data_IF_005613408980
#
_entry.id   IF_005613408980
#
_cell.length_a   1.000
_cell.length_b   1.000
_cell.length_c   1.000
_cell.angle_alpha   90.00
_cell.angle_beta   90.00
_cell.angle_gamma   90.00
#
_symmetry.space_group_name_H-M   'P 1'
#
loop_
_entity.id
_entity.type
_entity.pdbx_description
1 polymer ?
#
# COMPACT_ATOMS: atom_id res chain seq x y z
N UNK A 1 37.15 -10.88 11.93
CA UNK A 1 37.40 -11.32 10.25
C UNK A 1 36.03 -12.34 10.38
N UNK A 2 35.43 -11.94 9.18
CA UNK A 2 34.35 -12.91 8.58
C UNK A 2 33.92 -14.02 9.24
N UNK A 3 32.55 -14.19 8.45
CA UNK A 3 31.63 -14.31 7.49
C UNK A 3 30.21 -14.27 7.39
N UNK A 4 30.19 -13.25 6.29
CA UNK A 4 28.83 -13.42 6.12
C UNK A 4 28.39 -14.44 5.20
N UNK A 5 27.38 -14.85 5.38
CA UNK A 5 26.14 -15.88 4.43
C UNK A 5 25.00 -16.74 5.44
N UNK A 6 24.34 -16.13 4.82
CA UNK A 6 22.82 -16.77 5.01
C UNK A 6 21.93 -16.49 3.82
N UNK A 7 22.27 -16.54 2.35
CA UNK A 7 21.47 -16.22 1.08
C UNK A 7 21.42 -17.86 1.41
N UNK A 8 19.69 -18.24 1.82
CA UNK A 8 18.90 -18.63 1.39
C UNK A 8 17.52 -18.15 0.98
N UNK A 9 17.72 -17.84 -0.52
CA UNK A 9 16.67 -17.72 -1.17
C UNK A 9 16.09 -19.57 -1.83
N UNK A 10 15.57 -19.52 -1.14
CA UNK A 10 14.52 -20.60 -2.36
C UNK A 10 13.79 -22.10 -1.07
N UNK A 11 12.77 -22.02 -0.63
CA UNK A 11 12.26 -23.81 -0.86
C UNK A 11 11.52 -23.64 0.65
N UNK A 12 9.93 -24.37 0.64
CA UNK A 12 9.41 -23.92 1.54
C UNK A 12 9.41 -25.10 2.28
N UNK A 13 8.43 -24.63 4.01
CA UNK A 13 8.18 -25.82 4.75
C UNK A 13 8.90 -25.54 6.12
N UNK A 14 9.07 -24.32 6.82
CA UNK A 14 9.62 -24.02 7.94
C UNK A 14 9.08 -22.79 8.15
N UNK A 15 8.13 -21.71 8.69
CA UNK A 15 7.80 -19.95 8.74
C UNK A 15 8.67 -19.29 9.76
N UNK A 16 9.90 -19.09 9.38
CA UNK A 16 10.81 -18.48 10.25
C UNK A 16 10.32 -17.14 9.75
N UNK A 17 9.55 -16.66 11.24
CA UNK A 17 9.40 -15.43 11.44
C UNK A 17 9.96 -14.20 10.81
N UNK A 18 9.77 -12.98 9.70
CA UNK A 18 10.15 -12.68 9.24
C UNK A 18 10.56 -11.39 9.95
N UNK A 19 11.83 -11.05 9.88
CA UNK A 19 12.38 -9.93 10.98
C UNK A 19 12.27 -8.63 10.78
N UNK A 20 11.37 -7.82 11.72
CA UNK A 20 10.66 -6.80 11.80
C UNK A 20 11.18 -5.75 10.72
N UNK A 21 12.53 -5.39 10.39
CA UNK A 21 13.00 -4.74 9.41
C UNK A 21 12.02 -5.28 8.05
N UNK A 22 12.18 -6.34 7.54
CA UNK A 22 11.94 -7.45 6.48
C UNK A 22 10.42 -7.13 6.19
N UNK A 23 9.88 -7.27 7.39
CA UNK A 23 7.95 -6.46 7.10
C UNK A 23 7.90 -5.41 6.98
N UNK A 24 8.78 -4.33 7.76
CA UNK A 24 8.91 -3.27 7.41
C UNK A 24 9.18 -2.44 5.98
N UNK A 25 10.03 -3.49 5.28
CA UNK A 25 10.64 -2.73 4.18
C UNK A 25 9.94 -3.66 3.27
N UNK A 26 9.22 -4.52 3.14
CA UNK A 26 8.19 -4.92 2.22
C UNK A 26 6.70 -3.61 2.81
N UNK A 27 6.22 -3.73 3.47
CA UNK A 27 5.37 -2.31 3.43
C UNK A 27 5.53 -1.18 2.94
N UNK A 28 6.62 -0.81 3.47
CA UNK A 28 7.35 0.16 2.47
C UNK A 28 7.32 0.51 0.92
N UNK A 29 8.16 -0.34 0.22
CA UNK A 29 7.78 -1.00 -1.15
C UNK A 29 6.56 -0.78 -1.74
N UNK A 30 5.57 -1.75 -0.47
CA UNK A 30 4.25 -1.93 -1.46
C UNK A 30 3.36 -0.55 -1.48
N UNK A 31 3.85 0.33 -0.12
CA UNK A 31 3.66 1.37 0.16
C UNK A 31 3.99 3.17 -1.45
N UNK A 32 4.96 2.53 -1.76
CA UNK A 32 5.78 3.44 -2.32
C UNK A 32 5.15 2.97 -4.04
N UNK A 33 4.52 1.36 -4.06
CA UNK A 33 4.13 1.14 -5.50
C UNK A 33 2.87 1.70 -5.52
N UNK A 34 2.28 1.11 -4.55
CA UNK A 34 0.77 1.55 -4.36
C UNK A 34 0.69 3.25 -4.90
N UNK A 35 1.00 4.02 -3.92
CA UNK A 35 0.92 5.63 -3.78
C UNK A 35 1.43 5.92 -5.55
N UNK A 36 2.31 5.11 -5.91
CA UNK A 36 3.11 5.50 -7.46
C UNK A 36 1.95 5.15 -8.31
N UNK A 37 1.30 4.19 -8.25
CA UNK A 37 0.37 3.45 -9.51
C UNK A 37 -1.13 4.18 -8.90
N UNK A 38 -1.33 4.71 -7.90
CA UNK A 38 -2.67 5.33 -7.72
C UNK A 38 -2.59 7.16 -8.17
N UNK A 39 -1.42 7.56 -8.07
CA UNK A 39 -1.07 8.90 -8.22
C UNK A 39 -1.08 8.77 -10.06
N UNK A 40 -0.49 7.47 -10.81
CA UNK A 40 -0.83 8.35 -11.88
C UNK A 40 -2.12 7.48 -12.64
N UNK A 41 -3.20 6.55 -11.97
CA UNK A 41 -4.31 6.87 -12.85
C UNK A 41 -5.01 7.95 -12.25
N UNK A 42 -5.14 8.28 -10.91
CA UNK A 42 -6.02 9.69 -10.53
C UNK A 42 -5.43 10.79 -11.88
N UNK A 43 -4.28 10.85 -12.42
CA UNK A 43 -3.69 12.13 -13.50
C UNK A 43 -4.56 11.22 -14.55
N UNK A 44 -5.65 10.33 -14.99
CA UNK A 44 -5.98 9.68 -15.71
C UNK A 44 -7.58 9.95 -15.68
N UNK A 45 -8.63 9.75 -14.19
CA UNK A 45 -9.61 9.69 -13.87
C UNK A 45 -10.31 11.39 -13.92
N UNK A 46 -10.91 11.86 -14.22
CA UNK A 46 -12.62 12.61 -13.78
C UNK A 46 -12.83 12.66 -12.47
N UNK A 47 -13.46 14.14 -11.66
CA UNK A 47 -14.07 13.67 -10.63
C UNK A 47 -14.73 13.23 -9.85
N UNK A 48 -15.64 12.33 -10.66
CA UNK A 48 -16.48 10.97 -10.63
C UNK A 48 -16.04 9.74 -10.57
N UNK A 49 -14.98 9.50 -11.68
CA UNK A 49 -13.97 8.62 -11.74
C UNK A 49 -13.09 8.90 -10.28
N UNK A 50 -12.84 9.53 -9.67
CA UNK A 50 -11.38 9.41 -8.62
C UNK A 50 -12.67 8.97 -7.46
N UNK A 51 -13.79 9.49 -7.25
CA UNK A 51 -15.35 8.83 -6.17
C UNK A 51 -14.91 7.94 -6.26
N UNK A 52 -15.31 7.11 -7.76
CA UNK A 52 -15.69 5.94 -7.92
C UNK A 52 -14.44 5.05 -7.29
N UNK A 53 -13.45 5.07 -7.68
CA UNK A 53 -12.11 4.66 -7.34
C UNK A 53 -12.12 4.69 -5.36
N UNK A 54 -12.17 5.81 -5.07
CA UNK A 54 -12.08 5.65 -3.60
C UNK A 54 -13.32 4.64 -2.87
N UNK A 55 -14.46 4.69 -3.33
CA UNK A 55 -15.21 3.96 -2.82
C UNK A 55 -15.01 2.23 -3.15
N UNK A 56 -14.37 2.56 -4.14
CA UNK A 56 -14.27 0.93 -5.11
C UNK A 56 -12.84 0.40 -3.92
N UNK A 57 -11.98 1.11 -3.95
CA UNK A 57 -10.73 0.75 -2.53
C UNK A 57 -11.44 0.63 -0.82
N UNK A 58 -12.22 1.20 -0.89
CA UNK A 58 -12.96 1.35 0.23
C UNK A 58 -13.57 -0.12 0.55
N UNK A 59 -14.50 0.00 -0.31
CA UNK A 59 -14.99 -2.23 -0.14
C UNK A 59 -14.15 -2.73 -0.47
N UNK A 60 -13.06 -3.02 -1.04
CA UNK A 60 -12.08 -3.97 -1.48
C UNK A 60 -11.12 -4.23 0.35
N UNK A 61 -11.00 -2.81 0.61
CA UNK A 61 -10.26 -3.09 2.01
C UNK A 61 -11.35 -3.84 2.86
N UNK A 62 -12.43 -3.35 3.42
CA UNK A 62 -13.09 -3.48 4.22
C UNK A 62 -12.93 -5.20 3.88
N UNK A 63 -13.43 -5.56 2.46
CA UNK A 63 -13.29 -7.35 2.47
C UNK A 63 -12.40 -7.96 2.71
N UNK A 64 -11.44 -7.69 2.22
CA UNK A 64 -9.94 -8.10 2.59
C UNK A 64 -9.22 -8.07 4.10
N UNK A 65 -10.25 -6.98 5.10
CA UNK A 65 -10.01 -6.93 6.54
C UNK A 65 -10.58 -8.00 7.09
N UNK A 66 -11.57 -8.14 6.79
CA UNK A 66 -12.63 -9.03 7.01
C UNK A 66 -12.44 -11.11 6.44
N UNK A 67 -11.91 -10.78 5.58
CA UNK A 67 -11.50 -12.36 5.12
C UNK A 67 -10.11 -12.62 5.74
N UNK A 68 -9.38 -11.78 6.51
CA UNK A 68 -8.25 -11.65 7.41
C UNK A 68 -8.39 -12.02 9.15
N UNK A 69 -9.83 -11.95 9.17
CA UNK A 69 -10.48 -12.10 10.44
C UNK A 69 -9.55 -11.30 11.39
N UNK A 70 -9.46 -9.84 10.91
CA UNK A 70 -8.73 -9.28 11.50
C UNK A 70 -9.77 -8.76 12.99
N UNK A 71 -9.54 -8.12 13.56
CA UNK A 71 -10.13 -7.69 14.94
C UNK A 71 -11.18 -6.68 14.44
N UNK A 72 -12.14 -6.69 15.01
CA UNK A 72 -13.32 -5.34 14.11
C UNK A 72 -13.05 -4.06 14.55
N UNK A 73 -11.94 -4.08 15.83
CA UNK A 73 -11.18 -3.06 16.48
C UNK A 73 -10.69 -2.52 15.86
N UNK A 74 -9.96 -3.36 14.66
CA UNK A 74 -8.99 -2.43 13.74
C UNK A 74 -8.87 -2.39 12.56
N UNK A 75 -10.44 -2.44 11.88
CA UNK A 75 -11.29 -2.18 10.70
C UNK A 75 -11.72 -0.23 10.63
N UNK A 76 -11.10 0.49 11.81
CA UNK A 76 -11.26 1.64 11.47
C UNK A 76 -10.19 1.85 11.02
N UNK A 77 -8.96 1.83 12.10
CA UNK A 77 -7.53 2.57 12.08
C UNK A 77 -7.37 1.97 10.43
N UNK A 78 -7.43 0.90 9.94
CA UNK A 78 -6.68 0.19 8.49
C UNK A 78 -7.34 1.02 7.49
N UNK A 79 -8.94 1.08 7.96
CA UNK A 79 -9.36 2.08 6.77
C UNK A 79 -9.04 3.41 6.46
N UNK A 80 -8.84 4.37 7.73
CA UNK A 80 -8.44 5.51 8.14
C UNK A 80 -7.31 5.54 7.35
N UNK A 81 -5.74 4.74 7.73
CA UNK A 81 -4.89 5.33 6.81
C UNK A 81 -4.71 4.31 5.61
N UNK A 82 -5.91 3.79 4.84
CA UNK A 82 -5.63 3.66 3.55
C UNK A 82 -6.32 4.58 2.73
N UNK A 83 -7.50 5.69 3.98
CA UNK A 83 -7.84 6.62 3.30
C UNK A 83 -6.67 7.48 2.95
N UNK A 84 -5.88 8.10 3.94
CA UNK A 84 -4.35 8.94 4.10
C UNK A 84 -3.50 8.42 2.88
N UNK A 85 -3.56 7.67 2.70
CA UNK A 85 -2.65 7.16 1.41
C UNK A 85 -3.56 7.20 -0.11
N UNK A 86 -4.63 7.69 -0.30
CA UNK A 86 -5.52 7.76 -1.42
C UNK A 86 -4.93 9.47 -1.32
N UNK A 87 -5.59 10.00 -0.12
CA UNK A 87 -5.54 11.64 -0.25
C UNK A 87 -3.99 12.11 -0.45
N UNK A 88 -3.30 11.44 0.00
CA UNK A 88 -1.75 11.63 -0.46
C UNK A 88 -1.57 11.34 -2.07
N UNK A 89 -1.96 10.15 -2.76
CA UNK A 89 -1.68 10.18 -4.05
C UNK A 89 -2.80 11.28 -4.59
N UNK A 90 -3.92 11.41 -4.22
CA UNK A 90 -4.29 12.93 -4.57
C UNK A 90 -3.71 14.03 -4.81
N UNK A 91 -3.32 14.42 -4.10
CA UNK A 91 -2.49 15.73 -3.90
C UNK A 91 -1.22 15.78 -4.90
N UNK A 92 -0.55 14.27 -4.84
CA UNK A 92 0.42 14.32 -5.59
C UNK A 92 0.00 14.56 -7.16
N UNK A 93 -1.05 13.69 -7.34
CA UNK A 93 -2.02 14.38 -8.71
C UNK A 93 -2.38 15.09 -9.05
N UNK A 94 -2.74 16.40 -8.12
CA UNK A 94 -3.09 17.32 -8.23
C UNK A 94 -2.06 18.69 -8.37
N UNK A 95 -0.92 17.73 -7.69
CA UNK A 95 0.60 18.65 -7.79
C UNK A 95 1.45 19.16 -9.04
N UNK A 96 0.86 18.27 -10.28
CA UNK A 96 1.59 18.35 -11.79
C UNK A 96 0.83 19.42 -12.66
N UNK A 97 1.18 20.13 -13.20
CA UNK A 97 2.40 20.31 -13.87
C UNK A 97 3.02 21.60 -13.86
N UNK A 98 4.17 21.50 -13.07
CA UNK A 98 4.98 22.62 -12.99
C UNK A 98 6.75 22.35 -12.77
N UNK A 99 7.38 22.04 -13.82
CA UNK A 99 9.06 21.72 -13.74
C UNK A 99 9.21 21.08 -14.96
N UNK A 100 9.08 21.38 -16.23
CA UNK A 100 9.72 20.42 -17.04
C UNK A 100 9.79 22.17 -18.59
N UNK A 101 10.84 22.83 -17.79
CA UNK A 101 11.26 24.05 -18.69
C UNK A 101 12.60 24.12 -18.34
#
# INVERSE_FOLDING_TARGET
MLRAKRDKFGGAAGSAVPALGEIGGRAFVLQAVATAALTRLLRRCDVDGQTDLLEALRRAIERKVRQAKMPEAQIPAVSEYAQELFEEAQERANKSPAAEQ
#
